data_IF_060130657820
#
_entry.id   IF_060130657820
#
_cell.length_a   1.000
_cell.length_b   1.000
_cell.length_c   1.000
_cell.angle_alpha   90.00
_cell.angle_beta   90.00
_cell.angle_gamma   90.00
#
_symmetry.space_group_name_H-M   'P 1'
#
loop_
_entity.id
_entity.type
_entity.pdbx_description
1 polymer ?
#
# COMPACT_ATOMS: atom_id res chain seq x y z
N UNK A 1 -21.05 41.08 0.17
CA UNK A 1 -19.41 40.56 0.95
C UNK A 1 -19.53 39.29 1.64
N UNK A 2 -18.16 38.25 1.55
CA UNK A 2 -18.74 36.90 1.64
C UNK A 2 -17.69 37.72 2.91
N UNK A 3 -18.50 36.82 4.38
CA UNK A 3 -18.47 37.10 6.20
C UNK A 3 -16.60 36.37 6.14
N UNK A 4 -16.34 36.90 6.99
CA UNK A 4 -14.91 35.62 7.53
C UNK A 4 -15.04 34.52 8.00
N UNK A 5 -16.37 34.18 8.10
CA UNK A 5 -16.89 32.58 8.40
C UNK A 5 -16.77 32.14 7.35
N UNK A 6 -17.27 32.54 5.78
CA UNK A 6 -17.21 31.65 5.02
C UNK A 6 -16.09 31.34 4.51
N UNK A 7 -15.00 32.77 4.59
CA UNK A 7 -14.06 32.57 4.40
C UNK A 7 -12.90 30.71 4.84
N UNK A 8 -13.60 30.87 6.29
CA UNK A 8 -12.91 29.58 7.21
C UNK A 8 -13.63 28.80 6.93
N UNK A 9 -14.55 28.29 6.95
CA UNK A 9 -15.13 27.37 6.52
C UNK A 9 -15.39 27.37 4.82
N UNK A 10 -14.71 27.65 3.47
CA UNK A 10 -14.18 27.30 2.61
C UNK A 10 -13.09 26.95 2.95
N UNK A 11 -11.96 27.66 3.95
CA UNK A 11 -10.33 27.20 3.50
C UNK A 11 -10.52 25.84 4.61
N UNK A 12 -11.67 25.34 5.34
CA UNK A 12 -11.61 24.67 6.29
C UNK A 12 -11.87 23.23 5.33
N UNK A 13 -12.87 23.66 4.13
CA UNK A 13 -13.89 22.39 3.70
C UNK A 13 -12.73 22.39 2.28
N UNK A 14 -12.28 23.17 1.51
CA UNK A 14 -11.16 22.74 0.61
C UNK A 14 -9.61 21.77 0.88
N UNK A 15 -9.08 21.93 2.65
CA UNK A 15 -8.01 21.36 3.50
C UNK A 15 -8.34 20.10 3.93
N UNK A 16 -9.53 19.86 3.71
CA UNK A 16 -10.24 18.58 4.48
C UNK A 16 -10.50 17.54 3.07
N UNK A 17 -10.86 18.20 2.32
CA UNK A 17 -11.16 17.62 0.38
C UNK A 17 -10.03 17.09 0.39
N UNK A 18 -9.19 17.89 0.38
CA UNK A 18 -7.56 18.14 -0.57
C UNK A 18 -6.99 16.83 0.45
N UNK A 19 -7.34 16.29 1.68
CA UNK A 19 -6.43 15.75 2.63
C UNK A 19 -7.18 14.26 2.37
N UNK A 20 -8.27 14.08 1.89
CA UNK A 20 -9.19 12.69 1.60
C UNK A 20 -9.14 12.74 0.11
N UNK A 21 -8.60 13.36 -0.69
CA UNK A 21 -8.14 13.15 -1.93
C UNK A 21 -6.72 12.36 -2.36
N UNK A 22 -6.00 13.25 -1.38
CA UNK A 22 -5.03 12.34 -0.91
C UNK A 22 -4.51 10.59 -0.47
N UNK A 23 -5.54 10.80 0.34
CA UNK A 23 -5.47 9.13 0.63
C UNK A 23 -5.94 8.47 -0.32
N UNK A 24 -7.50 8.56 -0.89
CA UNK A 24 -8.05 8.06 -2.39
C UNK A 24 -6.79 7.91 -3.54
N UNK A 25 -6.14 8.86 -3.51
CA UNK A 25 -5.23 8.53 -4.51
C UNK A 25 -3.93 7.66 -4.25
N UNK A 26 -3.43 7.92 -2.72
CA UNK A 26 -2.57 6.91 -2.63
C UNK A 26 -2.78 5.25 -2.35
N UNK A 27 -4.01 5.10 -2.19
CA UNK A 27 -4.49 3.67 -2.55
C UNK A 27 -4.79 3.63 -3.54
N UNK A 28 -5.21 4.63 -4.19
CA UNK A 28 -5.80 4.06 -6.02
C UNK A 28 -4.30 3.96 -6.70
N UNK A 29 -3.27 4.52 -6.42
CA UNK A 29 -2.16 4.08 -7.02
C UNK A 29 -1.42 2.95 -6.49
N UNK A 30 -1.63 2.47 -5.41
CA UNK A 30 -1.08 1.09 -4.93
C UNK A 30 -2.07 -0.01 -5.57
N UNK A 31 -3.25 0.33 -5.63
CA UNK A 31 -3.98 -0.80 -6.48
C UNK A 31 -3.68 -0.64 -8.35
N UNK A 32 -3.43 0.28 -8.38
CA UNK A 32 -2.73 0.39 -10.05
C UNK A 32 -1.57 -0.09 -9.83
N UNK A 33 -0.31 -0.06 -9.32
CA UNK A 33 0.69 -0.77 -9.36
C UNK A 33 0.15 -2.24 -9.24
N UNK A 34 -0.65 -3.29 -8.08
CA UNK A 34 -0.64 -4.23 -8.26
C UNK A 34 -1.39 -4.71 -9.23
N UNK A 35 -2.66 -4.04 -10.09
CA UNK A 35 -3.26 -4.62 -11.40
C UNK A 35 -2.25 -4.67 -12.13
N UNK A 36 -1.35 -3.43 -12.60
CA UNK A 36 -0.55 -4.01 -13.76
C UNK A 36 0.17 -4.83 -13.65
N UNK A 37 1.01 -5.22 -12.01
CA UNK A 37 1.65 -6.22 -12.06
C UNK A 37 1.08 -7.79 -12.49
N UNK A 38 0.25 -7.76 -11.60
CA UNK A 38 -0.91 -9.34 -12.40
C UNK A 38 -1.01 -9.13 -13.76
N UNK A 39 -1.26 -8.12 -14.92
CA UNK A 39 -1.42 -7.94 -16.57
C UNK A 39 -0.11 -8.24 -16.90
N UNK A 40 0.77 -7.65 -16.43
CA UNK A 40 2.23 -7.96 -17.11
C UNK A 40 2.81 -9.51 -16.82
N UNK A 41 2.27 -9.99 -15.35
CA UNK A 41 2.79 -11.14 -15.55
C UNK A 41 2.08 -12.36 -15.88
N UNK A 42 0.80 -11.98 -16.65
CA UNK A 42 -0.38 -12.99 -17.54
C UNK A 42 0.12 -12.71 -18.81
N UNK A 43 0.33 -11.13 -19.10
CA UNK A 43 0.67 -11.13 -20.68
C UNK A 43 1.86 -11.35 -21.23
N UNK A 44 3.01 -11.11 -20.49
CA UNK A 44 4.24 -10.91 -20.79
C UNK A 44 5.51 -12.22 -20.18
N UNK A 45 4.71 -12.85 -19.24
CA UNK A 45 5.28 -14.18 -18.70
C UNK A 45 5.37 -15.54 -19.40
N UNK A 46 5.87 -16.04 -20.04
CA UNK A 46 5.76 -17.05 -20.38
C UNK A 46 6.86 -18.42 -20.12
N UNK A 47 6.19 -19.47 -19.53
CA UNK A 47 6.43 -20.83 -19.03
C UNK A 47 7.88 -20.31 -18.34
N UNK A 48 9.23 -20.48 -18.70
CA UNK A 48 10.69 -20.70 -18.60
C UNK A 48 10.93 -19.05 -17.22
N UNK A 49 10.57 -18.16 -18.32
CA UNK A 49 10.53 -16.72 -17.67
C UNK A 49 9.78 -16.28 -16.83
N UNK A 50 8.89 -17.00 -16.46
CA UNK A 50 7.58 -16.21 -15.26
C UNK A 50 8.00 -16.78 -14.21
N UNK A 51 8.66 -17.89 -13.54
CA UNK A 51 9.37 -18.00 -12.25
C UNK A 51 10.51 -16.75 -11.51
N UNK A 52 11.32 -16.12 -12.65
CA UNK A 52 12.24 -15.23 -12.10
C UNK A 52 11.67 -14.03 -12.09
N UNK A 53 11.04 -13.87 -13.33
CA UNK A 53 10.33 -12.66 -13.08
C UNK A 53 9.40 -12.25 -11.53
N UNK A 54 8.71 -13.03 -11.68
CA UNK A 54 7.50 -12.94 -10.57
C UNK A 54 8.56 -12.86 -8.74
N UNK A 55 9.52 -13.86 -8.89
CA UNK A 55 10.25 -13.65 -7.58
C UNK A 55 11.12 -12.14 -7.17
N UNK A 56 11.09 -11.19 -8.52
CA UNK A 56 11.42 -10.13 -8.17
C UNK A 56 10.29 -9.53 -8.35
N UNK A 57 9.17 -9.94 -8.68
CA UNK A 57 7.92 -9.05 -8.41
C UNK A 57 7.46 -9.02 -7.21
N UNK A 58 7.53 -10.01 -6.70
CA UNK A 58 6.69 -10.12 -5.21
C UNK A 58 8.02 -10.15 -4.15
N UNK A 59 9.14 -10.41 -4.74
CA UNK A 59 10.02 -10.47 -2.93
C UNK A 59 10.70 -8.54 -2.80
N UNK A 60 10.44 -8.47 -4.26
CA UNK A 60 11.35 -6.46 -3.90
C UNK A 60 9.91 -6.11 -4.39
N UNK A 61 9.17 -5.70 -5.92
CA UNK A 61 8.98 -4.60 -6.14
C UNK A 61 7.47 -4.22 -5.20
N UNK A 62 7.04 -5.69 -4.92
CA UNK A 62 5.49 -5.38 -3.94
C UNK A 62 5.90 -5.12 -2.03
N UNK A 63 7.49 -5.44 -1.39
CA UNK A 63 7.67 -5.23 -1.03
C UNK A 63 8.20 -3.77 -0.47
N UNK A 64 8.84 -3.48 -1.24
CA UNK A 64 9.14 -1.70 -1.46
C UNK A 64 7.69 -1.03 -1.98
N UNK A 65 6.95 -1.31 -2.46
CA UNK A 65 6.08 -0.62 -2.95
C UNK A 65 4.70 -0.40 -1.44
N UNK A 66 4.77 -1.81 -0.65
CA UNK A 66 3.91 -1.56 0.04
C UNK A 66 5.04 -0.68 1.18
N UNK A 67 5.70 -0.68 1.28
CA UNK A 67 7.03 -0.25 2.69
C UNK A 67 6.72 1.22 2.24
N UNK A 68 7.00 1.70 1.19
CA UNK A 68 6.90 3.53 0.52
C UNK A 68 5.49 3.61 0.88
N UNK A 69 4.53 2.93 0.15
CA UNK A 69 2.91 3.32 0.68
C UNK A 69 2.56 3.54 2.33
N UNK A 70 3.35 2.57 3.22
CA UNK A 70 3.06 2.32 4.63
C UNK A 70 3.68 3.67 4.98
N UNK A 71 4.80 4.28 4.64
CA UNK A 71 5.47 5.55 5.21
C UNK A 71 4.44 6.63 4.92
N UNK A 72 4.18 6.74 3.76
CA UNK A 72 3.34 7.55 3.38
C UNK A 72 2.17 7.74 4.35
N UNK A 73 1.12 6.98 4.39
CA UNK A 73 0.32 6.26 5.30
C UNK A 73 0.26 7.26 6.35
N UNK A 74 1.57 6.36 6.87
CA UNK A 74 2.21 7.00 8.32
C UNK A 74 2.83 8.26 8.76
N UNK A 75 3.14 8.54 7.44
CA UNK A 75 3.72 10.27 7.77
C UNK A 75 2.59 11.17 7.28
N UNK A 76 1.40 11.09 7.03
CA UNK A 76 0.52 11.93 7.09
C UNK A 76 -1.06 11.62 8.27
N UNK A 77 -0.40 10.43 8.90
CA UNK A 77 -1.10 9.84 9.87
C UNK A 77 -2.67 10.08 8.98
N UNK A 78 -2.79 9.10 8.14
CA UNK A 78 -4.35 9.18 7.40
C UNK A 78 -5.10 8.16 8.36
N UNK A 79 -6.37 7.94 8.63
CA UNK A 79 -6.77 7.53 9.47
C UNK A 79 -6.38 7.33 10.87
N UNK A 80 -5.51 7.71 10.83
CA UNK A 80 -5.26 8.29 13.03
C UNK A 80 -4.94 6.33 13.72
N UNK A 81 -5.47 5.88 14.22
CA UNK A 81 -6.25 4.95 14.37
C UNK A 81 -6.46 3.60 13.66
N UNK A 82 -7.14 3.66 12.36
CA UNK A 82 -7.56 3.12 11.74
C UNK A 82 -6.71 2.49 10.45
N UNK A 83 -5.29 3.77 10.55
CA UNK A 83 -4.16 3.34 9.74
C UNK A 83 -4.14 1.58 10.04
N UNK A 84 -3.61 1.32 11.41
CA UNK A 84 -3.48 0.14 11.61
C UNK A 84 -3.66 -1.55 10.83
N UNK A 85 -5.38 -0.84 10.13
CA UNK A 85 -5.90 -1.84 9.41
C UNK A 85 -5.30 -2.18 8.00
N UNK A 86 -4.60 -0.65 7.42
CA UNK A 86 -4.09 -1.18 6.32
C UNK A 86 -2.85 -2.11 6.34
N UNK A 87 -2.30 -2.35 7.22
CA UNK A 87 -1.39 -3.58 7.80
C UNK A 87 -1.51 -4.73 7.22
N UNK A 88 -2.64 -5.25 7.47
CA UNK A 88 -3.67 -6.11 7.18
C UNK A 88 -3.79 -6.21 5.97
N UNK A 89 -4.39 -5.51 5.13
CA UNK A 89 -4.73 -4.97 4.10
C UNK A 89 -3.99 -5.25 3.03
N UNK A 90 -2.47 -4.91 3.50
CA UNK A 90 -1.42 -5.12 2.53
C UNK A 90 -0.92 -6.88 2.52
N UNK A 91 -1.15 -6.78 3.68
CA UNK A 91 -0.80 -8.46 4.20
C UNK A 91 -1.88 -9.63 3.31
N UNK A 92 -2.94 -9.53 2.65
CA UNK A 92 -3.91 -10.10 2.35
C UNK A 92 -3.53 -9.46 1.17
N UNK A 93 -3.17 -8.38 0.25
CA UNK A 93 -2.88 -8.28 -0.79
C UNK A 93 -1.46 -8.94 -1.53
N UNK A 94 -0.37 -9.14 -0.67
CA UNK A 94 0.30 -9.75 -1.43
C UNK A 94 0.57 -11.38 -1.06
N UNK A 95 -0.01 -11.95 -0.05
CA UNK A 95 -0.93 -13.10 -0.79
C UNK A 95 -1.86 -13.41 -1.22
N UNK A 96 -2.73 -12.73 -2.10
CA UNK A 96 -3.45 -12.32 -3.31
C UNK A 96 -2.02 -12.15 -4.68
N UNK A 97 -1.36 -11.29 -4.25
CA UNK A 97 -0.29 -11.27 -5.42
C UNK A 97 0.34 -12.86 -5.60
N UNK A 98 0.74 -13.13 -4.97
CA UNK A 98 1.74 -14.57 -4.90
C UNK A 98 0.83 -16.08 -5.39
N UNK A 99 -0.71 -15.68 -5.08
CA UNK A 99 -1.37 -16.64 -5.54
C UNK A 99 -1.44 -16.42 -7.03
N UNK A 100 -2.28 -15.71 -7.02
CA UNK A 100 -2.98 -15.31 -8.78
C UNK A 100 -1.39 -15.41 -9.76
N UNK A 101 -0.28 -15.33 -9.00
CA UNK A 101 0.52 -15.36 -10.19
C UNK A 101 1.04 -16.94 -10.01
N UNK A 102 1.80 -17.12 -9.46
CA UNK A 102 2.80 -18.43 -9.43
C UNK A 102 2.27 -19.72 -9.18
N UNK A 103 1.47 -19.68 -8.25
CA UNK A 103 0.62 -20.13 -7.65
C UNK A 103 -0.68 -21.10 -8.19
N UNK A 104 -1.28 -19.99 -9.17
CA UNK A 104 -2.65 -20.55 -10.19
C UNK A 104 -1.68 -20.54 -11.25
N UNK A 105 -0.49 -19.75 -11.80
CA UNK A 105 -0.10 -20.53 -13.24
C UNK A 105 0.84 -21.75 -12.67
N UNK A 106 1.22 -22.23 -12.03
CA UNK A 106 1.86 -23.75 -11.53
C UNK A 106 0.37 -24.08 -11.42
N UNK A 107 0.05 -24.09 -10.40
CA UNK A 107 -1.75 -24.98 -10.60
C UNK A 107 -2.57 -25.42 -11.95
N UNK A 108 -2.69 -24.62 -13.08
CA UNK A 108 -2.53 -24.72 -14.47
C UNK A 108 -1.88 -25.30 -14.86
N UNK A 109 -0.53 -25.63 -14.93
CA UNK A 109 0.25 -26.08 -15.45
C UNK A 109 0.97 -27.75 -15.01
N UNK A 110 0.05 -27.98 -13.50
CA UNK A 110 0.37 -29.50 -13.41
C UNK A 110 -0.95 -29.65 -12.49
N UNK A 111 -2.16 -29.06 -12.96
CA UNK A 111 -3.60 -29.87 -12.36
C UNK A 111 -3.83 -29.82 -11.18
N UNK A 112 -2.98 -29.54 -10.17
CA UNK A 112 -2.97 -29.35 -8.83
C UNK A 112 -3.58 -28.45 -8.30
N UNK A 113 -4.71 -28.10 -7.32
CA UNK A 113 -4.82 -26.52 -6.61
C UNK A 113 -4.11 -26.86 -5.43
N UNK A 114 -2.71 -26.36 -5.12
CA UNK A 114 -2.52 -25.75 -4.52
C UNK A 114 -3.03 -24.79 -3.38
N UNK A 115 -3.52 -24.50 -1.94
CA UNK A 115 -4.16 -23.73 -1.19
C UNK A 115 -2.98 -22.67 -1.22
N UNK A 116 -3.78 -21.29 -1.02
CA UNK A 116 -2.95 -19.95 -0.87
C UNK A 116 -2.78 -20.03 0.58
N UNK A 117 -0.80 -19.84 0.59
CA UNK A 117 -0.17 -19.56 1.93
C UNK A 117 -0.69 -18.49 2.49
N UNK A 118 -1.03 -18.91 4.25
CA UNK A 118 -1.81 -17.91 4.86
C UNK A 118 -0.58 -17.16 5.56
N UNK A 119 0.95 -18.10 5.46
CA UNK A 119 1.60 -17.13 6.47
C UNK A 119 2.28 -16.00 5.11
N UNK A 120 2.20 -15.53 4.20
CA UNK A 120 2.72 -14.76 3.32
C UNK A 120 1.32 -13.46 4.13
N UNK A 121 0.67 -13.31 4.23
CA UNK A 121 0.08 -12.27 4.93
C UNK A 121 0.45 -11.92 6.14
N UNK A 122 1.30 -12.28 7.02
CA UNK A 122 2.34 -12.20 8.09
C UNK A 122 3.53 -11.38 7.76
N UNK A 123 3.87 -11.95 6.40
CA UNK A 123 5.20 -11.27 5.52
C UNK A 123 4.88 -9.43 5.26
N UNK A 124 3.95 -9.52 4.37
CA UNK A 124 3.17 -8.33 3.96
C UNK A 124 2.83 -7.60 5.12
N UNK A 125 2.44 -8.37 6.39
CA UNK A 125 1.64 -7.29 7.15
C UNK A 125 3.38 -6.68 8.09
N UNK A 126 3.79 -7.28 8.53
CA UNK A 126 5.14 -7.16 9.08
C UNK A 126 6.04 -5.81 8.11
N UNK A 127 6.17 -6.15 6.83
CA UNK A 127 6.90 -4.96 6.22
C UNK A 127 5.94 -3.84 6.25
N UNK A 128 4.40 -3.86 5.92
CA UNK A 128 3.75 -2.55 6.64
C UNK A 128 3.85 -2.26 7.77
N UNK A 129 3.57 -2.50 8.63
CA UNK A 129 3.90 -2.21 10.02
C UNK A 129 5.03 -1.80 10.03
N UNK A 130 6.02 -1.84 9.85
CA UNK A 130 7.36 -0.94 10.22
C UNK A 130 7.43 0.10 9.35
N UNK A 131 7.65 -0.11 7.81
CA UNK A 131 6.82 1.17 7.16
C UNK A 131 6.25 2.55 7.59
N UNK A 132 4.55 2.12 8.31
CA UNK A 132 3.64 2.43 9.08
C UNK A 132 4.46 3.11 10.07
N UNK A 133 4.93 2.63 11.09
CA UNK A 133 5.70 3.02 12.14
C UNK A 133 7.43 3.96 12.34
N UNK A 134 7.85 3.78 11.06
CA UNK A 134 8.76 4.63 10.99
C UNK A 134 8.25 6.07 9.90
N UNK A 135 7.09 5.99 8.81
CA UNK A 135 6.38 6.70 8.75
C UNK A 135 5.49 8.23 10.02
N UNK A 136 5.01 7.13 10.80
CA UNK A 136 4.55 7.78 11.92
C UNK A 136 5.31 8.64 13.16
N UNK A 137 6.76 7.74 13.50
CA UNK A 137 7.87 8.23 13.73
C UNK A 137 8.57 9.81 13.27
N UNK A 138 8.58 9.86 12.15
CA UNK A 138 8.82 10.89 10.96
C UNK A 138 7.86 12.07 11.16
N UNK A 139 6.43 11.69 11.52
CA UNK A 139 5.64 12.85 11.63
C UNK A 139 5.47 12.96 12.71
N UNK A 140 5.83 12.28 14.02
CA UNK A 140 5.99 13.22 15.29
C UNK A 140 7.06 14.03 15.72
N UNK A 141 8.52 13.50 15.14
CA UNK A 141 9.43 14.71 14.57
C UNK A 141 9.34 15.85 14.00
N UNK A 142 8.78 15.94 12.91
CA UNK A 142 7.46 17.23 12.06
C UNK A 142 7.44 17.81 13.29
N UNK A 143 6.21 17.53 13.95
CA UNK A 143 4.99 18.35 14.54
C UNK A 143 5.54 18.86 16.14
N UNK A 144 7.17 18.04 16.23
CA UNK A 144 7.64 18.11 17.50
C UNK A 144 8.76 19.71 17.05
N UNK A 145 8.94 19.74 15.84
CA UNK A 145 9.97 20.67 15.35
C UNK A 145 9.03 22.16 15.17
N UNK A 146 7.65 22.00 14.51
CA UNK A 146 6.88 23.14 13.98
C UNK A 146 6.61 23.44 15.49
N UNK A 147 6.47 23.14 16.73
CA UNK A 147 6.26 23.62 18.29
C UNK A 147 7.36 24.39 18.84
N UNK A 148 8.79 24.11 18.25
CA UNK A 148 9.64 24.34 19.00
C UNK A 148 9.98 25.65 17.90
N UNK A 149 9.22 26.09 17.25
CA UNK A 149 9.28 27.47 16.31
C UNK A 149 8.47 28.27 16.34
N UNK A 150 7.90 28.25 17.12
CA UNK A 150 6.53 28.69 17.88
C UNK A 150 6.76 29.68 19.39
#
# INVERSE_FOLDING_TARGET
MKTYYDYLEESTNVVKSNANRNKIITILSYMLVWAIAMIVFWFFTSGSDAMGYSLMFLWIILPVTTFVVSIVIGKNDFWKKGKWAFTLFFGVMYMLAEYGTFKMANNIAFDKLNAPDWGMIVAGAIISAIGMLLGSLCNKKRNKQKNQDI
#
